data_IF_745552348194
#
_entry.id   IF_745552348194
#
_cell.length_a   1.000
_cell.length_b   1.000
_cell.length_c   1.000
_cell.angle_alpha   90.00
_cell.angle_beta   90.00
_cell.angle_gamma   90.00
#
_symmetry.space_group_name_H-M   'P 1'
#
loop_
_entity.id
_entity.type
_entity.pdbx_description
1 polymer ?
#
# COMPACT_ATOMS: atom_id res chain seq x y z
N UNK A 1 -35.17 -45.44 5.44
CA UNK A 1 -33.18 -45.53 5.93
C UNK A 1 -32.61 -45.58 5.02
N UNK A 2 -31.27 -44.50 4.44
CA UNK A 2 -30.76 -43.51 5.42
C UNK A 2 -30.24 -42.33 4.24
N UNK A 3 -30.21 -41.94 4.65
CA UNK A 3 -29.56 -39.90 4.14
C UNK A 3 -28.43 -40.06 4.01
N UNK A 4 -27.11 -40.20 3.37
CA UNK A 4 -25.74 -40.04 3.69
C UNK A 4 -25.84 -39.20 3.42
N UNK A 5 -25.22 -37.54 4.32
CA UNK A 5 -25.00 -36.54 4.72
C UNK A 5 -23.40 -36.63 4.33
N UNK A 6 -23.45 -36.46 2.90
CA UNK A 6 -21.98 -36.25 2.81
C UNK A 6 -20.95 -34.81 2.86
N UNK A 7 -20.72 -34.61 4.29
CA UNK A 7 -19.98 -33.72 4.78
C UNK A 7 -18.09 -33.32 4.29
N UNK A 8 -18.34 -32.25 3.10
CA UNK A 8 -16.80 -31.38 2.88
C UNK A 8 -16.16 -31.05 3.78
N UNK A 9 -15.09 -31.61 4.33
CA UNK A 9 -13.90 -30.94 5.20
C UNK A 9 -12.90 -30.75 4.99
N UNK A 10 -13.45 -29.14 5.01
CA UNK A 10 -12.65 -28.45 4.11
C UNK A 10 -11.43 -27.84 5.18
N UNK A 11 -9.89 -28.75 5.37
CA UNK A 11 -9.13 -28.11 6.53
C UNK A 11 -8.78 -26.80 5.60
N UNK A 12 -8.62 -25.40 6.44
CA UNK A 12 -8.15 -23.82 5.93
C UNK A 12 -7.11 -24.18 6.74
N UNK A 13 -5.90 -23.72 6.42
CA UNK A 13 -4.54 -23.42 7.26
C UNK A 13 -4.38 -22.40 8.61
N UNK A 14 -5.34 -22.75 9.35
CA UNK A 14 -5.60 -22.07 10.65
C UNK A 14 -4.12 -21.70 11.36
N UNK A 15 -2.79 -21.84 10.12
CA UNK A 15 -1.77 -21.06 10.40
C UNK A 15 -1.47 -19.52 10.80
N UNK A 16 -2.62 -18.77 11.09
CA UNK A 16 -2.61 -17.14 10.59
C UNK A 16 -2.34 -16.92 12.39
N UNK A 17 -2.09 -17.18 12.80
CA UNK A 17 -1.62 -16.72 14.57
C UNK A 17 -0.13 -15.82 14.42
N UNK A 18 0.50 -15.58 13.18
CA UNK A 18 1.64 -14.88 13.03
C UNK A 18 0.90 -13.07 13.38
N UNK A 19 0.76 -12.62 14.46
CA UNK A 19 0.22 -11.42 14.20
C UNK A 19 1.55 -10.32 13.53
N UNK A 20 1.11 -9.71 12.22
CA UNK A 20 1.95 -8.82 12.03
C UNK A 20 1.41 -7.60 11.78
N UNK A 21 2.51 -6.82 12.70
CA UNK A 21 1.87 -5.30 13.14
C UNK A 21 1.61 -4.69 11.78
N UNK A 22 0.61 -3.69 11.91
CA UNK A 22 0.60 -2.78 10.48
C UNK A 22 1.56 -1.66 10.52
N UNK A 23 2.23 -1.16 9.40
CA UNK A 23 2.84 -0.01 9.74
C UNK A 23 2.14 0.95 8.18
N UNK A 24 1.93 1.76 8.48
CA UNK A 24 1.41 2.89 8.04
C UNK A 24 2.57 3.74 7.28
N UNK A 25 2.62 4.18 5.99
CA UNK A 25 3.49 4.60 5.26
C UNK A 25 3.12 6.25 4.64
N UNK A 26 3.71 7.12 4.98
CA UNK A 26 3.19 8.38 3.94
C UNK A 26 4.36 8.59 3.35
N UNK A 27 4.39 9.14 1.80
CA UNK A 27 5.15 9.54 0.68
C UNK A 27 4.21 11.06 0.35
N UNK A 28 5.01 11.98 0.96
CA UNK A 28 4.86 13.41 0.66
C UNK A 28 6.05 13.58 -0.20
N UNK A 29 6.37 14.61 -2.15
CA UNK A 29 7.04 14.92 -2.72
C UNK A 29 6.22 16.03 -2.99
N UNK A 30 7.41 17.18 -3.00
CA UNK A 30 6.86 18.89 -3.45
C UNK A 30 8.02 19.33 -4.28
N UNK A 31 7.39 19.72 -5.55
CA UNK A 31 8.35 20.10 -6.72
C UNK A 31 8.00 21.35 -7.04
N UNK A 32 9.27 22.23 -6.67
CA UNK A 32 9.12 23.61 -7.09
C UNK A 32 10.56 23.64 -7.97
N UNK A 33 10.28 24.95 -8.67
CA UNK A 33 11.15 25.25 -9.80
C UNK A 33 12.60 25.77 -9.21
N UNK A 34 13.51 25.52 -9.82
CA UNK A 34 14.74 26.00 -9.27
C UNK A 34 14.65 27.21 -9.28
N UNK A 35 14.63 28.25 -9.92
CA UNK A 35 14.88 29.57 -10.04
C UNK A 35 14.17 30.42 -9.08
N UNK A 36 13.49 30.49 -8.36
CA UNK A 36 12.44 30.90 -7.18
C UNK A 36 11.60 30.15 -6.01
N UNK A 37 12.33 28.75 -6.85
CA UNK A 37 11.54 27.72 -5.23
C UNK A 37 10.30 28.22 -5.16
N UNK A 38 9.43 28.52 -6.49
CA UNK A 38 7.93 27.82 -6.35
C UNK A 38 7.50 26.87 -6.65
N UNK A 39 6.41 26.42 -5.59
CA UNK A 39 6.05 25.17 -5.98
C UNK A 39 4.83 25.03 -6.80
N UNK A 40 5.36 23.86 -8.22
CA UNK A 40 4.63 23.73 -8.72
C UNK A 40 3.67 22.77 -8.78
N UNK A 41 3.83 21.50 -7.80
CA UNK A 41 3.44 20.65 -7.57
C UNK A 41 3.46 19.85 -6.29
N UNK A 42 2.65 19.30 -5.62
CA UNK A 42 2.32 18.67 -4.63
C UNK A 42 1.68 17.35 -4.93
N UNK A 43 2.29 16.40 -4.17
CA UNK A 43 1.69 15.11 -4.55
C UNK A 43 1.68 14.19 -2.69
N UNK A 44 0.74 13.38 -2.36
CA UNK A 44 0.87 12.66 -0.84
C UNK A 44 0.22 11.47 -1.37
N UNK A 45 1.13 10.38 -1.16
CA UNK A 45 0.24 9.06 -0.95
C UNK A 45 0.86 7.73 0.13
N UNK A 46 -0.35 7.32 0.54
CA UNK A 46 -0.39 6.55 2.37
C UNK A 46 -0.62 5.08 1.44
N UNK A 47 0.53 4.00 2.25
CA UNK A 47 0.03 2.54 2.31
C UNK A 47 -0.09 2.03 3.22
N UNK A 48 -0.72 1.24 3.70
CA UNK A 48 -0.65 0.22 4.46
C UNK A 48 -0.10 -1.52 4.76
N UNK A 49 1.11 -1.43 5.49
CA UNK A 49 1.51 -3.37 4.69
C UNK A 49 1.88 -3.96 6.42
N UNK A 50 1.77 -4.88 5.98
CA UNK A 50 2.16 -5.86 7.13
C UNK A 50 3.47 -6.09 7.53
N UNK A 51 4.11 -5.94 8.63
CA UNK A 51 5.53 -5.89 8.89
C UNK A 51 5.76 -7.21 9.20
N UNK A 52 7.19 -7.48 8.61
CA UNK A 52 7.95 -8.75 8.77
C UNK A 52 7.24 -9.95 6.91
N UNK A 53 6.44 -8.89 6.25
CA UNK A 53 6.02 -9.57 4.95
C UNK A 53 6.88 -8.97 4.02
N UNK A 54 7.08 -9.90 3.03
CA UNK A 54 8.08 -9.40 1.58
C UNK A 54 7.67 -7.72 1.30
N UNK A 55 6.23 -7.60 0.58
CA UNK A 55 5.72 -6.69 0.56
C UNK A 55 5.51 -5.15 1.72
N UNK A 56 6.23 -5.40 3.02
CA UNK A 56 6.11 -4.69 3.47
C UNK A 56 7.57 -3.90 3.77
N UNK A 57 8.86 -4.63 3.05
CA UNK A 57 9.92 -4.26 3.03
C UNK A 57 10.03 -2.51 2.26
N UNK A 58 11.18 -1.78 2.89
CA UNK A 58 11.26 -0.44 2.94
C UNK A 58 11.00 -0.38 1.48
N UNK A 59 12.03 -1.11 0.69
CA UNK A 59 12.27 -0.64 -0.66
C UNK A 59 11.35 -0.98 -1.34
N UNK A 60 10.70 -1.91 -1.21
CA UNK A 60 9.47 -2.59 -1.67
C UNK A 60 7.96 -1.29 -1.43
N UNK A 61 7.91 -0.85 -0.41
CA UNK A 61 6.94 0.55 -0.19
C UNK A 61 7.40 1.98 -0.46
N UNK A 62 8.27 2.12 -0.66
CA UNK A 62 9.49 3.14 -1.67
C UNK A 62 8.87 3.42 -2.99
N UNK A 63 9.42 2.07 -3.75
CA UNK A 63 9.16 2.14 -4.98
C UNK A 63 7.61 1.92 -5.31
N UNK A 64 6.67 1.35 -4.32
CA UNK A 64 5.33 1.19 -4.98
C UNK A 64 4.42 2.52 -4.52
N UNK A 65 4.98 3.61 -3.43
CA UNK A 65 4.45 4.80 -3.04
C UNK A 65 5.45 5.96 -4.25
N UNK A 66 6.37 5.68 -4.58
CA UNK A 66 7.02 6.80 -5.94
C UNK A 66 6.41 6.39 -7.30
N UNK A 67 6.23 5.17 -7.62
CA UNK A 67 5.23 4.65 -8.71
C UNK A 67 4.20 5.68 -8.66
N UNK A 68 3.32 4.78 -7.84
CA UNK A 68 1.66 5.62 -7.47
C UNK A 68 1.63 7.01 -7.90
N UNK A 69 2.38 8.04 -7.17
CA UNK A 69 2.72 9.39 -7.03
C UNK A 69 3.07 9.93 -8.41
N UNK A 70 3.68 9.31 -8.87
CA UNK A 70 5.03 9.95 -9.70
C UNK A 70 4.06 9.82 -11.18
N UNK A 71 3.16 9.03 -11.46
CA UNK A 71 2.47 8.45 -12.51
C UNK A 71 1.60 9.61 -12.94
N UNK A 72 1.31 10.41 -11.40
CA UNK A 72 -0.01 11.39 -11.35
C UNK A 72 0.90 12.63 -12.32
N UNK A 73 1.71 13.31 -11.86
CA UNK A 73 2.97 14.43 -12.38
C UNK A 73 2.70 14.08 -13.70
N UNK A 74 2.27 15.15 -14.42
CA UNK A 74 2.41 16.61 -13.70
C UNK A 74 1.14 17.15 -13.19
N UNK A 75 -0.15 16.12 -13.61
CA UNK A 75 -1.53 16.27 -13.27
C UNK A 75 -1.40 16.69 -12.19
N UNK A 76 -2.12 17.38 -11.67
CA UNK A 76 -2.72 17.76 -9.98
C UNK A 76 -3.41 16.06 -9.75
N UNK A 77 -3.21 16.25 -7.99
CA UNK A 77 -3.74 15.04 -7.40
C UNK A 77 -5.02 15.64 -6.80
N UNK A 78 -6.60 14.74 -7.31
CA UNK A 78 -7.82 15.48 -6.50
C UNK A 78 -7.72 15.04 -4.89
N UNK A 79 -6.38 14.46 -4.50
CA UNK A 79 -6.25 14.36 -3.19
C UNK A 79 -5.44 13.26 -2.65
N UNK A 80 -5.09 13.11 -1.69
CA UNK A 80 -4.17 11.89 -1.25
C UNK A 80 -4.59 10.67 -1.64
N UNK A 81 -3.39 9.81 -2.30
CA UNK A 81 -3.53 8.31 -3.16
C UNK A 81 -3.38 7.60 -1.67
N UNK A 82 -3.78 6.74 -1.90
CA UNK A 82 -4.29 5.05 -0.91
C UNK A 82 -3.36 4.14 -1.74
N UNK A 83 -2.33 3.33 -1.53
CA UNK A 83 -1.87 2.40 -2.09
C UNK A 83 -1.67 1.44 -1.35
N UNK A 84 -2.72 0.41 -1.94
CA UNK A 84 -2.93 -1.11 -1.29
C UNK A 84 -1.66 -1.88 -1.20
#
# INVERSE_FOLDING_TARGET
MAAGLGGLSLTLPSGKDQLHGLIVTRLEVTVSLRRDNHVVWTGQATTVRASGTRTGTPSVVATALSDALLTWFPRQLPGPLSVP
#
